data_IF_963412981434
#
_entry.id   IF_963412981434
#
_cell.length_a   1.000
_cell.length_b   1.000
_cell.length_c   1.000
_cell.angle_alpha   90.00
_cell.angle_beta   90.00
_cell.angle_gamma   90.00
#
_symmetry.space_group_name_H-M   'P 1'
#
loop_
_entity.id
_entity.type
_entity.pdbx_description
1 polymer ?
#
# COMPACT_ATOMS: atom_id res chain seq x y z
N UNK A 1 -24.49 -45.63 -29.63
CA UNK A 1 -24.06 -44.09 -29.99
C UNK A 1 -22.69 -44.59 -28.50
N UNK A 2 -21.11 -44.36 -28.62
CA UNK A 2 -20.35 -44.31 -28.16
C UNK A 2 -20.01 -42.75 -27.53
N UNK A 3 -20.28 -42.60 -26.13
CA UNK A 3 -19.97 -41.52 -25.28
C UNK A 3 -18.74 -41.54 -24.99
N UNK A 4 -18.02 -41.10 -25.32
CA UNK A 4 -16.38 -40.69 -25.22
C UNK A 4 -16.27 -39.91 -23.76
N UNK A 5 -16.42 -40.08 -22.15
CA UNK A 5 -15.32 -39.74 -21.46
C UNK A 5 -14.36 -39.63 -22.08
N UNK A 6 -13.81 -38.09 -21.87
CA UNK A 6 -12.56 -37.95 -21.55
C UNK A 6 -12.00 -37.36 -19.95
N UNK A 7 -11.90 -38.09 -18.69
CA UNK A 7 -11.04 -37.56 -17.99
C UNK A 7 -9.26 -37.75 -18.00
N UNK A 8 -8.91 -36.31 -17.92
CA UNK A 8 -7.20 -36.52 -17.93
C UNK A 8 -6.67 -37.64 -16.71
N UNK A 9 -5.70 -38.22 -17.15
CA UNK A 9 -4.90 -39.02 -16.22
C UNK A 9 -3.71 -38.39 -16.12
N UNK A 10 -3.09 -38.33 -14.85
CA UNK A 10 -1.85 -37.89 -14.35
C UNK A 10 -0.47 -38.83 -14.68
N UNK A 11 -0.01 -38.08 -15.94
CA UNK A 11 1.23 -38.09 -15.47
C UNK A 11 2.19 -36.79 -15.72
N UNK A 12 3.09 -36.11 -14.87
CA UNK A 12 3.91 -35.11 -14.77
C UNK A 12 4.67 -35.28 -15.93
N UNK A 13 5.01 -34.97 -17.19
CA UNK A 13 6.22 -34.77 -18.05
C UNK A 13 6.10 -33.10 -18.76
N UNK A 14 7.51 -32.68 -18.89
CA UNK A 14 7.52 -31.14 -19.74
C UNK A 14 6.15 -31.57 -21.23
N UNK A 15 5.88 -32.83 -21.56
CA UNK A 15 4.74 -32.79 -22.72
C UNK A 15 3.96 -32.59 -22.73
N UNK A 16 3.36 -31.81 -21.31
CA UNK A 16 1.88 -31.41 -20.73
C UNK A 16 1.60 -29.66 -21.23
N UNK A 17 2.94 -28.99 -21.44
CA UNK A 17 2.29 -27.54 -21.88
C UNK A 17 2.17 -27.38 -23.21
N UNK A 18 2.72 -27.97 -24.28
CA UNK A 18 2.68 -27.73 -25.86
C UNK A 18 1.24 -28.22 -25.55
N UNK A 19 0.60 -29.91 -25.33
CA UNK A 19 -0.57 -30.75 -25.39
C UNK A 19 -1.81 -29.16 -24.74
N UNK A 20 -0.98 -28.73 -23.42
CA UNK A 20 -2.01 -27.73 -22.78
C UNK A 20 -2.48 -26.70 -23.99
N UNK A 21 -1.40 -26.07 -24.45
CA UNK A 21 -1.09 -24.60 -25.31
C UNK A 21 -2.41 -25.01 -26.51
N UNK A 22 -2.41 -26.58 -27.19
CA UNK A 22 -2.58 -26.83 -28.26
C UNK A 22 -4.26 -26.82 -27.68
N UNK A 23 -4.67 -27.54 -26.70
CA UNK A 23 -5.77 -28.02 -26.48
C UNK A 23 -6.41 -26.78 -26.11
N UNK A 24 -6.20 -25.52 -25.52
CA UNK A 24 -6.67 -24.17 -25.21
C UNK A 24 -6.50 -23.54 -26.67
N UNK A 25 -5.53 -23.30 -27.57
CA UNK A 25 -6.18 -22.72 -28.79
C UNK A 25 -7.39 -23.76 -29.60
N UNK A 26 -7.67 -25.03 -29.61
CA UNK A 26 -8.13 -25.85 -30.48
C UNK A 26 -9.85 -25.71 -29.65
N UNK A 27 -9.77 -25.40 -28.05
CA UNK A 27 -10.57 -25.50 -27.75
C UNK A 27 -11.35 -24.05 -28.19
N UNK A 28 -10.74 -22.69 -28.27
CA UNK A 28 -11.26 -21.16 -28.40
C UNK A 28 -11.56 -21.62 -29.67
N UNK A 29 -10.80 -22.06 -30.70
CA UNK A 29 -11.21 -21.75 -31.79
C UNK A 29 -12.56 -23.10 -32.31
N UNK A 30 -12.66 -23.55 -31.36
CA UNK A 30 -14.13 -24.46 -31.17
C UNK A 30 -15.08 -24.03 -30.81
N UNK A 31 -14.55 -23.47 -29.73
CA UNK A 31 -16.35 -22.18 -29.16
C UNK A 31 -16.34 -21.01 -29.99
N UNK A 32 -15.77 -20.69 -30.84
CA UNK A 32 -15.73 -19.65 -31.95
C UNK A 32 -16.51 -20.26 -33.06
N UNK A 33 -16.28 -21.22 -33.95
CA UNK A 33 -17.11 -21.73 -34.16
C UNK A 33 -18.92 -21.88 -33.64
N UNK A 34 -18.95 -22.69 -32.73
CA UNK A 34 -20.17 -22.32 -31.73
C UNK A 34 -20.62 -21.42 -31.70
N UNK A 35 -20.40 -20.71 -31.57
CA UNK A 35 -21.14 -19.61 -31.25
C UNK A 35 -21.82 -18.50 -32.44
N UNK A 36 -20.66 -18.74 -33.68
CA UNK A 36 -20.86 -18.05 -35.07
C UNK A 36 -22.33 -18.73 -35.33
N UNK A 37 -22.65 -20.15 -34.82
CA UNK A 37 -23.38 -21.20 -35.65
C UNK A 37 -24.43 -21.25 -34.42
N UNK A 38 -24.48 -21.03 -33.33
CA UNK A 38 -25.79 -21.03 -32.00
C UNK A 38 -26.36 -19.96 -32.09
N UNK A 39 -27.85 -19.86 -31.39
CA UNK A 39 -27.61 -18.40 -31.33
C UNK A 39 -27.83 -18.43 -29.46
N UNK A 40 -27.92 -16.91 -29.31
CA UNK A 40 -27.30 -16.72 -28.04
C UNK A 40 -27.50 -17.62 -26.89
N UNK A 41 -29.25 -17.88 -26.97
CA UNK A 41 -29.74 -19.10 -25.67
C UNK A 41 -28.70 -20.17 -25.79
N UNK A 42 -29.11 -20.60 -27.19
CA UNK A 42 -27.86 -22.25 -27.22
C UNK A 42 -26.69 -22.05 -26.93
N UNK A 43 -25.93 -21.01 -26.93
CA UNK A 43 -24.61 -20.98 -26.65
C UNK A 43 -24.65 -20.93 -25.15
N UNK A 44 -25.36 -19.93 -24.60
CA UNK A 44 -25.47 -20.08 -23.09
C UNK A 44 -25.78 -21.18 -22.17
N UNK A 45 -26.96 -22.01 -23.29
CA UNK A 45 -27.58 -23.67 -22.56
C UNK A 45 -26.08 -24.40 -22.64
N UNK A 46 -24.99 -24.32 -23.68
CA UNK A 46 -24.03 -25.17 -24.17
C UNK A 46 -22.76 -24.48 -22.76
N UNK A 47 -22.58 -23.39 -22.64
CA UNK A 47 -21.69 -23.14 -21.83
C UNK A 47 -22.08 -23.77 -20.44
N UNK A 48 -23.14 -23.53 -20.17
CA UNK A 48 -23.66 -24.10 -18.63
C UNK A 48 -23.83 -25.52 -18.59
N UNK A 49 -24.19 -26.39 -19.58
CA UNK A 49 -23.54 -27.71 -19.56
C UNK A 49 -22.53 -28.12 -19.46
N UNK A 50 -21.63 -27.65 -19.83
CA UNK A 50 -19.71 -27.75 -19.69
C UNK A 50 -19.78 -27.01 -18.17
N UNK A 51 -20.53 -26.48 -17.46
CA UNK A 51 -19.90 -25.70 -16.04
C UNK A 51 -19.41 -24.41 -16.28
N UNK A 52 -19.57 -23.59 -17.52
CA UNK A 52 -18.59 -22.39 -17.78
C UNK A 52 -19.61 -21.40 -17.73
N UNK A 53 -19.33 -20.33 -17.63
CA UNK A 53 -19.86 -19.07 -17.73
C UNK A 53 -19.95 -18.09 -18.80
N UNK A 54 -20.36 -16.94 -19.44
CA UNK A 54 -20.20 -16.36 -20.14
C UNK A 54 -18.73 -15.64 -20.41
N UNK A 55 -18.58 -15.20 -19.05
CA UNK A 55 -17.24 -14.13 -18.86
C UNK A 55 -16.12 -15.54 -19.29
N UNK A 56 -15.72 -16.76 -18.72
CA UNK A 56 -15.15 -17.95 -19.21
C UNK A 56 -14.90 -17.69 -20.84
N UNK A 57 -16.17 -17.79 -21.24
CA UNK A 57 -16.00 -18.00 -22.92
C UNK A 57 -15.41 -16.71 -23.63
N UNK A 58 -15.34 -15.77 -23.16
CA UNK A 58 -14.94 -14.36 -23.14
C UNK A 58 -13.50 -14.27 -23.50
N UNK A 59 -12.82 -14.85 -22.78
CA UNK A 59 -11.78 -15.26 -22.95
C UNK A 59 -10.76 -16.06 -23.81
N UNK A 60 -11.36 -17.34 -24.01
CA UNK A 60 -11.16 -18.11 -25.36
C UNK A 60 -11.48 -17.35 -26.48
N UNK A 61 -12.49 -16.83 -26.85
CA UNK A 61 -13.36 -16.35 -27.99
C UNK A 61 -12.03 -15.23 -28.33
N UNK A 62 -11.66 -14.33 -27.20
CA UNK A 62 -10.42 -13.05 -27.93
C UNK A 62 -9.31 -14.11 -28.22
N UNK A 63 -8.98 -15.19 -27.16
CA UNK A 63 -7.81 -16.08 -27.89
C UNK A 63 -8.20 -15.98 -29.39
N UNK A 64 -9.15 -16.57 -29.60
CA UNK A 64 -10.00 -17.25 -31.17
C UNK A 64 -9.54 -16.35 -32.28
N UNK A 65 -9.93 -15.01 -31.85
CA UNK A 65 -10.34 -13.65 -32.54
C UNK A 65 -8.51 -13.39 -32.76
N UNK A 66 -7.80 -13.31 -31.63
CA UNK A 66 -6.62 -12.58 -31.82
C UNK A 66 -5.12 -13.65 -33.00
N UNK A 67 -5.45 -15.02 -32.92
CA UNK A 67 -4.99 -16.05 -33.31
C UNK A 67 -5.23 -16.67 -34.56
N UNK A 68 -6.16 -16.01 -35.00
CA UNK A 68 -7.32 -16.50 -36.01
C UNK A 68 -6.51 -17.53 -37.47
N UNK A 69 -5.65 -16.77 -37.63
CA UNK A 69 -4.63 -17.13 -38.72
C UNK A 69 -3.84 -18.18 -38.56
N UNK A 70 -3.69 -18.78 -37.14
CA UNK A 70 -2.83 -19.78 -37.01
C UNK A 70 -3.08 -21.43 -36.49
N UNK A 71 -2.39 -21.95 -36.73
CA UNK A 71 -2.98 -23.44 -36.56
C UNK A 71 -2.98 -23.73 -35.08
N UNK A 72 -3.31 -24.62 -34.43
CA UNK A 72 -2.88 -24.58 -33.13
C UNK A 72 -1.54 -25.39 -32.67
N UNK A 73 -0.93 -26.18 -33.58
CA UNK A 73 0.07 -26.39 -33.99
C UNK A 73 1.09 -25.46 -33.74
N UNK A 74 1.29 -24.41 -34.66
CA UNK A 74 2.01 -23.20 -35.13
C UNK A 74 2.10 -22.84 -33.26
N UNK A 75 1.37 -22.55 -32.17
CA UNK A 75 1.82 -21.82 -31.22
C UNK A 75 2.18 -22.80 -30.01
N UNK A 76 2.33 -24.29 -30.11
CA UNK A 76 1.88 -25.28 -29.04
C UNK A 76 3.51 -24.86 -28.41
N UNK A 77 4.86 -24.11 -28.90
CA UNK A 77 6.15 -23.68 -28.12
C UNK A 77 5.97 -22.52 -27.57
N UNK A 78 4.56 -22.14 -27.41
CA UNK A 78 4.08 -20.78 -26.20
C UNK A 78 3.47 -21.34 -24.90
N UNK A 79 3.72 -20.80 -24.18
CA UNK A 79 3.04 -21.17 -22.88
C UNK A 79 1.85 -20.84 -22.95
N UNK A 80 0.50 -21.06 -22.38
CA UNK A 80 -0.70 -20.91 -22.11
C UNK A 80 -0.94 -19.49 -21.69
N UNK A 81 0.16 -18.78 -20.72
CA UNK A 81 -0.21 -18.00 -19.31
C UNK A 81 0.21 -16.90 -20.95
N UNK A 82 0.91 -17.06 -22.27
CA UNK A 82 1.50 -15.80 -23.29
C UNK A 82 0.41 -15.98 -23.63
N UNK A 83 -0.25 -16.93 -24.46
CA UNK A 83 -1.05 -16.76 -25.23
C UNK A 83 -2.82 -15.98 -24.80
N UNK A 84 -2.59 -16.07 -23.55
CA UNK A 84 -4.01 -15.14 -23.25
C UNK A 84 -3.45 -13.74 -22.44
N UNK A 85 -2.40 -13.49 -22.62
CA UNK A 85 -1.73 -12.53 -22.33
C UNK A 85 -2.20 -11.51 -23.22
N UNK A 86 -1.23 -11.89 -24.89
CA UNK A 86 -1.08 -11.89 -26.18
C UNK A 86 -2.75 -11.49 -26.27
N UNK A 87 -3.67 -12.44 -26.33
CA UNK A 87 -5.13 -12.34 -26.78
C UNK A 87 -5.84 -11.20 -25.66
N UNK A 88 -5.70 -10.87 -24.88
CA UNK A 88 -6.26 -10.03 -23.80
C UNK A 88 -5.80 -8.33 -24.41
N UNK A 89 -4.49 -8.03 -24.38
CA UNK A 89 -4.35 -7.21 -24.86
C UNK A 89 -4.03 -6.93 -26.30
N UNK A 90 -4.85 -7.51 -27.08
CA UNK A 90 -4.40 -7.47 -29.19
C UNK A 90 -3.84 -6.23 -28.93
N UNK A 91 -4.79 -4.92 -28.85
CA UNK A 91 -4.79 -3.90 -29.09
C UNK A 91 -2.83 -3.32 -29.10
N UNK A 92 -2.42 -3.59 -28.32
CA UNK A 92 -0.85 -3.84 -27.18
C UNK A 92 -0.01 -4.35 -28.11
N UNK A 93 -0.35 -5.79 -28.44
CA UNK A 93 0.20 -6.05 -28.67
C UNK A 93 -0.15 -6.80 -30.29
N UNK A 94 -0.52 -6.30 -31.33
CA UNK A 94 -0.99 -6.48 -32.78
C UNK A 94 0.20 -6.82 -33.57
N UNK A 95 1.01 -5.86 -32.99
CA UNK A 95 2.13 -5.62 -33.63
C UNK A 95 2.97 -7.17 -33.48
N UNK A 96 2.59 -7.37 -32.38
CA UNK A 96 3.76 -8.54 -32.52
C UNK A 96 2.93 -10.13 -32.53
N UNK A 97 2.08 -10.10 -32.65
CA UNK A 97 0.68 -10.95 -33.13
C UNK A 97 1.07 -11.30 -34.95
N UNK A 98 0.80 -9.89 -35.62
CA UNK A 98 1.47 -9.95 -36.81
C UNK A 98 2.58 -10.36 -37.27
N UNK A 99 4.10 -10.19 -36.51
CA UNK A 99 5.27 -10.47 -36.77
C UNK A 99 5.55 -12.13 -36.83
N UNK A 100 4.51 -12.61 -35.80
CA UNK A 100 4.82 -14.04 -35.99
C UNK A 100 4.09 -15.01 -36.58
N UNK A 101 3.34 -14.19 -37.96
CA UNK A 101 3.19 -14.74 -38.96
C UNK A 101 4.25 -15.10 -40.03
N UNK A 102 5.36 -14.16 -39.98
CA UNK A 102 5.71 -14.12 -41.12
C UNK A 102 7.44 -14.99 -39.86
N UNK A 103 7.19 -15.78 -39.13
CA UNK A 103 7.86 -16.45 -38.12
C UNK A 103 7.89 -17.70 -38.44
N UNK A 104 9.18 -18.38 -38.91
CA UNK A 104 8.75 -20.13 -39.63
C UNK A 104 8.74 -20.82 -38.48
N UNK A 105 9.20 -20.54 -37.05
CA UNK A 105 9.29 -21.16 -35.93
C UNK A 105 9.29 -20.69 -34.97
N UNK A 106 7.99 -20.60 -34.12
CA UNK A 106 7.31 -19.85 -33.26
C UNK A 106 7.74 -20.81 -31.98
N UNK A 107 8.22 -19.75 -30.80
CA UNK A 107 8.75 -20.44 -29.75
C UNK A 107 8.44 -19.11 -28.44
N UNK A 108 8.50 -19.74 -27.30
CA UNK A 108 8.17 -18.72 -25.92
C UNK A 108 9.22 -17.49 -26.43
N UNK A 109 10.75 -17.93 -26.47
CA UNK A 109 11.55 -17.25 -26.30
C UNK A 109 11.26 -16.01 -27.23
N UNK A 110 11.05 -16.24 -28.86
CA UNK A 110 11.17 -15.62 -29.93
C UNK A 110 9.90 -14.40 -29.59
N UNK A 111 8.70 -14.78 -28.81
CA UNK A 111 7.18 -14.00 -28.56
C UNK A 111 8.24 -13.20 -27.66
N UNK A 112 9.18 -13.83 -26.86
CA UNK A 112 9.57 -12.09 -25.88
C UNK A 112 10.45 -11.22 -25.87
N UNK A 113 11.46 -12.06 -27.24
CA UNK A 113 12.25 -10.96 -28.19
C UNK A 113 11.41 -9.64 -28.98
N UNK A 114 10.10 -10.47 -29.47
CA UNK A 114 9.34 -9.67 -30.12
C UNK A 114 8.04 -8.28 -29.27
N UNK A 115 8.12 -8.86 -28.38
CA UNK A 115 7.43 -8.02 -26.70
C UNK A 115 8.68 -6.52 -26.29
N UNK A 116 9.89 -7.26 -26.59
CA UNK A 116 11.05 -6.45 -26.20
C UNK A 116 11.62 -5.38 -27.06
N UNK A 117 11.08 -5.83 -28.22
CA UNK A 117 11.63 -5.32 -29.58
C UNK A 117 10.30 -3.95 -29.97
N UNK A 118 9.23 -4.28 -29.61
CA UNK A 118 8.04 -3.99 -29.58
C UNK A 118 7.83 -2.92 -28.15
N UNK A 119 8.79 -2.92 -27.22
CA UNK A 119 8.32 -1.78 -26.20
C UNK A 119 8.57 -0.59 -26.71
N UNK A 120 7.57 0.17 -26.01
CA UNK A 120 7.67 2.05 -26.27
C UNK A 120 8.58 2.11 -24.99
N UNK A 121 9.47 3.01 -25.73
CA UNK A 121 10.79 3.36 -24.16
C UNK A 121 9.79 4.32 -23.66
N UNK A 122 9.71 3.99 -22.11
CA UNK A 122 8.82 4.14 -20.84
C UNK A 122 9.65 5.90 -20.86
N UNK A 123 8.99 7.06 -21.03
CA UNK A 123 9.24 7.89 -20.94
C UNK A 123 9.82 8.37 -19.42
N UNK A 124 11.14 8.98 -19.99
CA UNK A 124 12.28 9.32 -18.39
C UNK A 124 10.73 9.78 -17.29
N UNK A 125 10.57 9.36 -16.22
CA UNK A 125 10.00 10.02 -14.71
C UNK A 125 10.54 10.98 -14.82
N UNK A 126 10.23 12.11 -14.74
CA UNK A 126 10.50 13.68 -14.21
C UNK A 126 11.87 13.79 -12.80
N UNK A 127 12.48 14.46 -12.78
CA UNK A 127 13.46 14.47 -11.70
C UNK A 127 12.64 15.07 -10.56
N UNK A 128 11.46 15.59 -10.68
CA UNK A 128 10.93 16.12 -9.35
C UNK A 128 9.87 15.51 -9.55
N UNK A 129 9.25 15.36 -8.48
CA UNK A 129 7.91 14.75 -8.19
C UNK A 129 6.59 16.06 -8.46
N UNK A 130 5.90 15.66 -9.68
CA UNK A 130 4.89 16.49 -10.17
C UNK A 130 3.24 16.34 -9.60
N UNK A 131 2.44 16.88 -9.01
CA UNK A 131 1.36 16.53 -9.05
C UNK A 131 0.27 17.06 -10.32
N UNK A 132 0.60 17.97 -10.95
CA UNK A 132 0.31 18.47 -12.22
C UNK A 132 0.34 17.11 -13.82
N UNK A 133 -1.00 16.98 -14.09
CA UNK A 133 -1.37 15.81 -14.59
C UNK A 133 -1.97 16.33 -16.12
N UNK A 134 -1.87 15.92 -17.11
CA UNK A 134 -2.97 16.00 -18.60
C UNK A 134 -4.46 16.17 -17.98
N UNK A 135 -5.16 16.81 -18.29
CA UNK A 135 -6.63 16.23 -18.03
C UNK A 135 -7.12 15.74 -19.51
N UNK A 136 -8.94 15.59 -19.36
CA UNK A 136 -9.78 14.84 -20.68
C UNK A 136 -9.55 15.15 -21.77
N UNK A 137 -9.43 17.11 -21.21
CA UNK A 137 -9.99 18.09 -21.99
C UNK A 137 -8.09 18.72 -22.70
N UNK A 138 -7.23 17.85 -22.24
CA UNK A 138 -5.87 18.70 -22.89
C UNK A 138 -5.00 18.89 -21.51
N UNK A 139 -6.20 19.57 -20.81
CA UNK A 139 -5.68 21.32 -19.47
C UNK A 139 -4.76 20.52 -18.64
N UNK A 140 -3.87 21.42 -17.73
CA UNK A 140 -3.47 20.60 -16.92
C UNK A 140 -4.43 20.66 -15.40
N UNK A 141 -4.48 19.91 -14.81
CA UNK A 141 -5.19 19.33 -13.55
C UNK A 141 -4.10 18.84 -12.62
N UNK A 142 -4.57 19.59 -11.13
CA UNK A 142 -3.47 19.38 -9.98
C UNK A 142 -4.27 17.73 -9.72
N UNK A 143 -3.33 17.13 -9.48
CA UNK A 143 -3.77 15.51 -8.74
C UNK A 143 -2.84 15.23 -7.76
N UNK A 144 -3.34 15.63 -6.41
CA UNK A 144 -3.04 14.86 -5.40
C UNK A 144 -2.97 13.44 -5.45
N UNK A 145 -2.05 12.62 -4.83
CA UNK A 145 -2.25 11.22 -4.80
C UNK A 145 -2.81 10.88 -3.65
N UNK A 146 -3.00 9.95 -3.33
CA UNK A 146 -3.59 9.03 -1.70
C UNK A 146 -2.95 9.31 -0.56
N UNK A 147 -3.41 10.58 0.33
CA UNK A 147 -2.43 10.48 1.54
C UNK A 147 -2.91 9.52 2.56
N UNK A 148 -2.04 8.60 2.46
CA UNK A 148 -1.70 7.51 3.49
C UNK A 148 -0.78 7.54 4.57
N UNK A 149 -1.94 7.92 5.58
CA UNK A 149 -1.03 8.51 6.99
C UNK A 149 -1.87 7.30 7.53
N UNK A 150 -1.01 6.96 8.61
CA UNK A 150 -0.95 5.54 9.80
C UNK A 150 -1.95 6.22 10.51
N UNK A 151 -1.92 7.71 11.23
CA UNK A 151 -2.86 8.78 12.33
C UNK A 151 -4.26 8.87 11.18
N UNK A 152 -3.95 8.95 10.46
CA UNK A 152 -5.12 9.30 9.74
C UNK A 152 -5.56 11.17 9.54
N UNK A 153 -4.25 11.91 9.94
CA UNK A 153 -4.42 13.59 10.63
C UNK A 153 -5.23 14.10 10.02
N UNK A 154 -4.31 13.99 8.19
CA UNK A 154 -5.02 15.20 7.54
C UNK A 154 -5.92 15.19 7.17
N UNK A 155 -6.67 13.59 7.19
CA UNK A 155 -8.16 13.53 6.41
C UNK A 155 -8.88 13.77 7.84
N UNK A 156 -8.52 13.35 8.91
CA UNK A 156 -9.68 13.75 10.13
C UNK A 156 -9.76 15.46 10.15
N UNK A 157 -8.89 16.33 9.94
CA UNK A 157 -8.86 17.45 9.94
C UNK A 157 -9.60 18.32 8.88
N UNK A 158 -9.41 17.62 7.53
CA UNK A 158 -9.84 18.65 6.66
C UNK A 158 -11.42 18.17 6.82
N UNK A 159 -11.60 16.94 6.73
CA UNK A 159 -13.65 16.48 7.53
C UNK A 159 -14.20 17.16 8.16
N UNK A 160 -13.32 17.29 9.49
CA UNK A 160 -13.69 18.55 10.85
C UNK A 160 -14.24 19.97 10.11
N UNK A 161 -13.38 20.25 9.58
CA UNK A 161 -13.57 21.53 8.66
C UNK A 161 -14.86 21.68 8.07
N UNK A 162 -14.75 20.54 7.21
CA UNK A 162 -16.10 20.09 6.25
C UNK A 162 -17.05 20.19 6.88
N UNK A 163 -17.32 19.47 7.80
CA UNK A 163 -18.48 19.34 8.58
C UNK A 163 -19.20 20.60 9.63
N UNK A 164 -17.94 20.93 9.82
CA UNK A 164 -17.95 22.01 10.87
C UNK A 164 -18.63 23.33 10.27
N UNK A 165 -17.77 24.20 8.97
CA UNK A 165 -17.93 24.87 8.37
C UNK A 165 -18.48 25.31 7.04
N UNK A 166 -19.17 23.75 6.76
CA UNK A 166 -19.41 23.79 4.94
C UNK A 166 -18.62 23.96 4.16
N UNK A 167 -17.13 23.58 3.86
CA UNK A 167 -15.93 23.75 3.04
C UNK A 167 -15.92 22.68 2.32
N UNK A 168 -15.24 23.59 1.53
CA UNK A 168 -15.03 22.04 0.57
C UNK A 168 -13.15 21.95 0.70
N UNK A 169 -12.59 20.86 0.43
CA UNK A 169 -11.24 20.62 0.86
C UNK A 169 -10.34 21.48 0.38
N UNK A 170 -10.69 21.85 -1.09
CA UNK A 170 -9.71 22.29 -1.90
C UNK A 170 -9.86 23.90 -1.58
N UNK A 171 -10.60 24.63 -0.49
CA UNK A 171 -10.72 25.72 -0.06
C UNK A 171 -9.62 25.46 1.50
N UNK A 172 -10.21 24.80 2.41
CA UNK A 172 -8.65 24.02 3.34
C UNK A 172 -7.39 24.25 3.15
N UNK A 173 -7.51 23.54 2.12
CA UNK A 173 -5.61 23.26 1.37
C UNK A 173 -5.47 24.73 0.94
N UNK A 174 -5.99 25.28 0.27
CA UNK A 174 -6.18 27.13 -0.24
C UNK A 174 -5.65 27.41 0.81
N UNK A 175 -6.03 27.77 2.17
CA UNK A 175 -6.10 28.57 3.23
C UNK A 175 -5.04 28.08 3.64
N UNK A 176 -4.50 26.76 4.11
CA UNK A 176 -3.78 25.83 4.77
C UNK A 176 -2.15 26.34 4.14
N UNK A 177 -1.81 26.26 2.72
CA UNK A 177 -0.65 27.16 1.75
C UNK A 177 -0.95 28.33 2.37
N UNK A 178 -1.74 28.95 2.10
CA UNK A 178 -1.56 30.55 2.35
C UNK A 178 -0.77 31.02 3.57
N UNK A 179 -1.25 30.28 4.78
CA UNK A 179 -0.80 30.30 6.13
C UNK A 179 0.47 29.85 5.96
N UNK A 180 0.61 28.64 5.64
CA UNK A 180 2.65 28.43 5.68
C UNK A 180 3.25 29.21 4.94
N UNK A 181 2.82 30.03 3.96
CA UNK A 181 3.57 31.22 2.92
C UNK A 181 3.89 32.35 3.91
N UNK A 182 2.50 32.67 4.32
CA UNK A 182 2.51 33.81 4.98
C UNK A 182 3.70 33.98 6.36
N UNK A 183 3.52 32.38 7.06
CA UNK A 183 4.53 31.99 8.33
C UNK A 183 5.98 32.35 7.43
N UNK A 184 6.50 31.03 6.35
CA UNK A 184 7.81 31.29 5.80
C UNK A 184 8.30 33.09 5.38
N UNK A 185 7.20 33.92 5.03
CA UNK A 185 7.82 34.72 4.40
C UNK A 185 7.85 36.22 5.71
N UNK A 186 7.29 35.55 6.83
CA UNK A 186 7.65 36.47 8.37
C UNK A 186 6.75 37.26 8.55
N UNK A 187 5.56 37.19 7.24
CA UNK A 187 4.59 37.67 8.02
C UNK A 187 3.16 37.67 8.88
N UNK A 188 3.73 36.40 9.29
CA UNK A 188 3.17 35.91 10.97
C UNK A 188 3.96 35.55 11.80
N UNK A 189 4.46 35.86 13.05
CA UNK A 189 5.11 35.53 14.29
C UNK A 189 4.10 35.00 14.86
N UNK A 190 4.93 33.61 14.99
CA UNK A 190 4.53 32.01 15.68
C UNK A 190 4.49 32.44 16.83
N UNK A 191 3.68 32.90 18.04
CA UNK A 191 3.86 32.74 19.67
C UNK A 191 4.03 31.69 19.72
N UNK A 192 5.39 31.03 20.68
CA UNK A 192 5.02 29.85 21.10
C UNK A 192 4.50 30.26 22.97
N UNK A 193 3.71 29.62 23.06
CA UNK A 193 2.80 29.63 23.77
C UNK A 193 3.66 29.03 25.04
N UNK A 194 4.47 29.94 25.93
CA UNK A 194 5.10 29.73 27.06
C UNK A 194 3.87 29.22 27.88
N UNK A 195 3.89 28.07 28.06
CA UNK A 195 3.33 27.51 29.53
C UNK A 195 3.68 28.24 30.78
N UNK A 196 2.93 29.11 31.46
CA UNK A 196 2.74 29.78 32.70
C UNK A 196 1.53 29.46 33.25
N UNK A 197 1.21 28.68 34.08
CA UNK A 197 0.88 29.01 35.33
C UNK A 197 -0.85 29.14 35.53
N UNK A 198 -1.76 28.71 36.12
CA UNK A 198 -3.06 28.88 36.67
C UNK A 198 -3.23 30.50 37.45
N UNK A 199 -3.51 31.46 37.53
CA UNK A 199 -4.20 32.59 38.88
C UNK A 199 -5.62 32.22 38.34
N UNK A 200 -6.45 31.73 39.03
CA UNK A 200 -7.88 32.28 39.34
C UNK A 200 -8.52 33.94 39.07
N UNK A 201 -8.64 34.67 38.15
CA UNK A 201 -9.29 36.00 38.46
C UNK A 201 -10.77 36.00 37.46
N UNK A 202 -11.51 36.42 38.18
CA UNK A 202 -13.04 37.22 37.67
C UNK A 202 -13.49 37.54 36.36
N UNK A 203 -14.27 37.44 35.48
CA UNK A 203 -15.01 37.86 34.92
C UNK A 203 -15.56 39.48 35.09
N UNK A 204 -15.23 40.41 34.49
CA UNK A 204 -16.49 41.12 33.85
C UNK A 204 -16.55 41.67 32.75
N UNK A 205 -17.68 41.48 31.68
CA UNK A 205 -18.37 42.00 30.96
C UNK A 205 -17.35 43.42 29.98
N UNK A 206 -17.84 43.12 28.59
CA UNK A 206 -18.97 43.95 27.71
C UNK A 206 -17.63 45.08 27.45
N UNK A 207 -17.57 45.71 26.15
CA UNK A 207 -17.19 46.81 26.31
C UNK A 207 -17.46 46.59 24.27
N UNK A 208 -18.78 47.49 24.22
CA UNK A 208 -19.66 47.93 23.22
C UNK A 208 -18.54 48.86 22.85
N UNK A 209 -18.26 49.04 21.12
CA UNK A 209 -18.12 49.63 20.39
C UNK A 209 -17.08 51.25 20.83
N UNK A 210 -16.75 51.22 19.18
CA UNK A 210 -16.39 52.43 18.92
C UNK A 210 -15.32 53.01 17.70
N UNK A 211 -16.07 53.58 16.57
CA UNK A 211 -14.89 53.83 15.32
C UNK A 211 -15.04 52.66 14.07
N UNK A 212 -15.66 53.27 13.09
CA UNK A 212 -16.09 54.31 12.19
C UNK A 212 -16.59 53.94 10.69
N UNK A 213 -17.82 53.95 10.41
CA UNK A 213 -18.35 54.40 8.99
C UNK A 213 -18.03 56.13 8.58
N UNK A 214 -17.74 55.90 7.09
CA UNK A 214 -17.84 56.93 5.81
C UNK A 214 -17.11 56.13 4.78
N UNK A 215 -17.67 55.95 3.54
CA UNK A 215 -18.30 56.38 3.01
C UNK A 215 -18.97 55.57 1.79
N UNK A 216 -19.48 56.36 1.32
CA UNK A 216 -21.14 55.91 0.45
C UNK A 216 -20.79 56.17 -0.95
N UNK A 217 -20.61 54.88 -1.76
CA UNK A 217 -21.19 55.47 -3.59
C UNK A 217 -21.91 54.62 -3.67
N UNK A 218 -23.35 54.51 -4.24
CA UNK A 218 -24.54 54.07 -4.81
C UNK A 218 -23.74 54.22 -6.13
N UNK A 219 -23.57 52.96 -7.14
CA UNK A 219 -24.78 52.88 -8.36
C UNK A 219 -25.33 51.68 -8.82
N UNK A 220 -26.39 51.46 -8.94
CA UNK A 220 -27.31 50.78 -9.77
C UNK A 220 -27.29 49.20 -10.00
N UNK A 221 -27.97 48.70 -9.33
CA UNK A 221 -29.14 47.25 -9.86
C UNK A 221 -29.20 46.91 -10.98
N UNK A 222 -28.71 46.15 -11.69
CA UNK A 222 -29.93 45.15 -12.59
C UNK A 222 -29.56 43.89 -12.90
N UNK A 223 -30.86 43.72 -12.06
CA UNK A 223 -31.02 42.10 -12.22
C UNK A 223 -31.23 41.97 -13.67
N UNK A 224 -30.78 40.40 -14.42
CA UNK A 224 -31.02 39.95 -15.62
C UNK A 224 -31.25 38.89 -15.43
N UNK A 225 -32.68 38.34 -15.31
CA UNK A 225 -33.56 37.24 -16.11
C UNK A 225 -32.69 36.29 -17.30
N UNK A 226 -32.60 35.28 -16.57
CA UNK A 226 -32.48 34.39 -18.03
C UNK A 226 -33.32 32.88 -17.71
N UNK A 227 -34.78 32.82 -18.06
CA UNK A 227 -35.54 32.27 -18.57
C UNK A 227 -35.45 32.70 -19.85
N UNK A 228 -35.33 31.32 -21.42
CA UNK A 228 -36.10 30.87 -22.05
C UNK A 228 -35.45 29.89 -23.14
N UNK A 229 -35.75 29.09 -23.24
CA UNK A 229 -35.93 27.92 -24.62
C UNK A 229 -35.23 28.28 -25.47
N UNK A 230 -34.31 26.74 -25.84
CA UNK A 230 -34.66 26.67 -26.96
C UNK A 230 -34.72 25.22 -26.87
N UNK A 231 -35.87 23.74 -27.24
CA UNK A 231 -35.82 22.52 -28.10
C UNK A 231 -34.94 22.46 -28.90
N UNK A 232 -34.48 21.42 -29.35
CA UNK A 232 -34.51 20.44 -30.58
C UNK A 232 -33.87 18.56 -29.90
N UNK A 233 -35.03 17.84 -30.03
CA UNK A 233 -35.01 16.47 -30.28
C UNK A 233 -34.11 15.77 -31.02
N UNK A 234 -32.85 14.76 -31.42
CA UNK A 234 -33.23 13.56 -30.95
C UNK A 234 -32.03 12.75 -30.96
N UNK A 235 -31.51 12.02 -30.27
CA UNK A 235 -31.04 10.34 -30.34
C UNK A 235 -30.47 9.67 -29.17
N UNK A 236 -31.48 9.12 -28.10
CA UNK A 236 -31.30 7.71 -27.81
C UNK A 236 -29.46 7.22 -27.34
N UNK A 237 -29.46 7.85 -26.18
CA UNK A 237 -28.35 6.54 -25.59
C UNK A 237 -29.11 6.17 -23.74
N UNK A 238 -29.95 5.01 -23.89
CA UNK A 238 -30.57 4.64 -22.62
C UNK A 238 -29.01 4.29 -21.49
N UNK A 239 -28.77 4.67 -20.04
CA UNK A 239 -28.46 4.77 -18.86
C UNK A 239 -29.42 5.14 -17.89
N UNK A 240 -29.57 3.76 -17.46
CA UNK A 240 -30.16 4.06 -15.70
C UNK A 240 -29.85 2.36 -15.11
N UNK A 241 -29.24 2.25 -14.48
CA UNK A 241 -28.47 2.64 -13.01
C UNK A 241 -30.75 2.32 -11.95
N UNK A 242 -30.16 1.16 -11.44
CA UNK A 242 -30.49 0.97 -10.09
C UNK A 242 -30.10 -0.03 -8.93
N UNK A 243 -29.98 1.08 -7.72
CA UNK A 243 -29.46 0.75 -6.16
C UNK A 243 -30.04 -0.30 -5.39
N UNK A 244 -29.13 -0.56 -4.57
CA UNK A 244 -29.38 -1.48 -3.35
C UNK A 244 -30.80 -2.05 -3.00
N UNK A 245 -30.17 -2.97 -2.54
CA UNK A 245 -31.52 -3.20 -1.18
C UNK A 245 -30.99 -4.07 0.05
N UNK A 246 -30.44 -3.55 1.33
CA UNK A 246 -29.52 -4.21 2.38
C UNK A 246 -31.00 -4.78 3.03
N UNK A 247 -31.25 -5.70 3.67
CA UNK A 247 -32.28 -6.13 4.46
C UNK A 247 -31.86 -7.06 5.80
N UNK A 248 -31.83 -6.56 6.78
CA UNK A 248 -31.38 -7.27 8.51
C UNK A 248 -32.19 -7.76 9.23
N UNK A 249 -32.42 -9.18 9.24
CA UNK A 249 -33.19 -9.92 10.01
C UNK A 249 -32.73 -10.17 11.62
N UNK A 250 -33.28 -9.58 12.55
CA UNK A 250 -32.83 -9.60 14.55
C UNK A 250 -33.45 -10.63 15.16
N UNK A 251 -33.45 -10.92 16.09
CA UNK A 251 -33.96 -11.42 17.58
C UNK A 251 -33.77 -12.57 17.37
N UNK A 252 -33.48 -13.23 18.71
CA UNK A 252 -33.33 -12.82 20.33
C UNK A 252 -32.62 -14.05 20.91
N UNK A 253 -32.11 -13.74 21.89
CA UNK A 253 -31.64 -14.13 23.35
C UNK A 253 -31.59 -15.48 23.91
N UNK A 254 -30.08 -14.92 24.74
CA UNK A 254 -29.92 -15.59 26.11
C UNK A 254 -29.70 -17.12 26.59
N UNK A 255 -28.78 -16.99 26.71
CA UNK A 255 -28.40 -17.72 28.10
C UNK A 255 -26.74 -17.18 28.95
N UNK A 256 -26.80 -16.46 29.86
CA UNK A 256 -25.91 -15.89 31.19
C UNK A 256 -25.77 -17.48 32.09
N UNK A 257 -25.13 -18.22 32.61
CA UNK A 257 -24.17 -18.31 33.56
C UNK A 257 -23.31 -17.42 34.02
N UNK A 258 -23.54 -16.71 35.10
CA UNK A 258 -22.50 -15.92 36.26
C UNK A 258 -22.45 -17.32 37.26
N UNK A 259 -21.18 -16.93 38.09
CA UNK A 259 -20.86 -16.53 39.58
C UNK A 259 -19.55 -16.29 40.05
N UNK A 260 -19.57 -14.70 40.21
CA UNK A 260 -19.81 -14.31 41.07
C UNK A 260 -18.72 -14.76 42.26
N UNK A 261 -17.96 -13.96 42.64
CA UNK A 261 -17.33 -12.65 43.90
C UNK A 261 -17.26 -13.73 44.80
N UNK A 262 -15.82 -13.43 45.43
CA UNK A 262 -15.43 -13.11 47.34
C UNK A 262 -14.53 -11.88 47.54
N UNK A 263 -14.70 -11.01 48.00
CA UNK A 263 -13.99 -9.95 48.70
C UNK A 263 -13.14 -10.47 49.92
N UNK A 264 -11.74 -10.06 50.24
CA UNK A 264 -11.74 -9.20 51.68
C UNK A 264 -9.95 -9.77 51.76
N UNK A 265 -9.21 -8.64 52.31
CA UNK A 265 -8.76 -8.10 53.39
C UNK A 265 -7.08 -9.11 54.20
N UNK A 266 -6.40 -7.77 53.69
CA UNK A 266 -4.60 -7.65 54.40
C UNK A 266 -4.57 -9.01 55.34
N UNK A 267 -3.52 -9.85 55.63
CA UNK A 267 -2.48 -9.90 56.74
C UNK A 267 -0.85 -9.82 55.89
N UNK A 268 -0.35 -8.90 57.17
CA UNK A 268 1.25 -8.67 57.02
C UNK A 268 1.74 -10.26 57.52
N UNK A 269 2.87 -10.22 56.63
CA UNK A 269 4.31 -11.53 57.29
C UNK A 269 5.39 -11.38 55.83
N UNK A 270 6.02 -10.50 56.07
CA UNK A 270 7.14 -10.61 56.94
C UNK A 270 8.51 -10.92 56.39
N UNK A 271 9.73 -10.25 56.65
CA UNK A 271 10.94 -10.11 55.83
C UNK A 271 11.71 -11.52 55.61
N UNK A 272 12.37 -11.98 54.70
CA UNK A 272 13.22 -12.25 54.31
C UNK A 272 14.23 -11.71 53.12
N UNK A 273 15.11 -10.86 53.70
CA UNK A 273 16.17 -10.30 52.89
C UNK A 273 17.38 -11.60 52.48
N UNK A 274 17.39 -11.49 51.48
CA UNK A 274 19.11 -11.61 50.33
C UNK A 274 18.98 -10.75 49.08
N UNK A 275 19.61 -9.64 49.91
CA UNK A 275 21.25 -9.04 50.40
C UNK A 275 21.65 -9.87 49.45
N UNK A 276 21.89 -9.26 47.99
CA UNK A 276 22.74 -9.19 46.96
C UNK A 276 22.81 -7.83 46.54
N UNK A 277 23.53 -7.11 47.02
CA UNK A 277 24.56 -5.89 46.54
C UNK A 277 23.82 -4.34 45.94
N UNK A 278 22.99 -4.11 46.58
CA UNK A 278 22.57 -2.73 46.23
C UNK A 278 24.02 -1.59 46.42
N UNK A 279 24.69 -1.55 45.54
CA UNK A 279 25.41 -0.82 45.62
C UNK A 279 25.10 0.66 46.10
N UNK A 280 25.23 1.84 46.62
CA UNK A 280 24.68 3.34 46.97
C UNK A 280 24.51 3.82 45.43
N UNK A 281 22.88 4.55 45.10
CA UNK A 281 22.49 5.04 44.33
C UNK A 281 23.93 6.32 43.70
N UNK A 282 24.84 6.43 44.35
CA UNK A 282 25.82 7.61 44.19
C UNK A 282 26.75 6.72 43.27
N UNK A 283 27.34 5.18 43.77
CA UNK A 283 28.61 4.67 43.05
C UNK A 283 27.91 3.87 41.76
N UNK A 284 26.04 3.79 41.77
CA UNK A 284 25.78 3.01 40.48
C UNK A 284 25.63 4.31 38.89
N UNK A 285 25.47 5.56 40.09
CA UNK A 285 25.65 7.28 39.00
C UNK A 285 27.22 7.17 38.33
N UNK A 286 28.27 6.66 39.48
CA UNK A 286 29.49 7.01 38.68
C UNK A 286 30.06 5.87 38.16
N UNK A 287 29.18 4.83 38.08
CA UNK A 287 29.47 3.29 36.67
C UNK A 287 28.81 3.67 35.39
N UNK A 288 27.80 4.61 35.78
CA UNK A 288 26.83 4.60 34.40
C UNK A 288 27.21 5.92 33.76
N UNK A 289 28.16 6.87 34.89
CA UNK A 289 29.08 8.07 34.22
C UNK A 289 30.31 7.50 33.15
N UNK A 290 30.61 6.61 34.05
CA UNK A 290 31.69 6.18 33.21
C UNK A 290 31.44 4.91 31.93
N UNK A 291 30.02 4.49 31.58
CA UNK A 291 29.75 3.40 30.53
C UNK A 291 29.84 4.39 29.56
N UNK A 292 30.73 3.28 28.17
CA UNK A 292 30.82 4.07 26.94
C UNK A 292 29.55 3.63 26.07
N UNK A 293 28.98 2.20 26.30
CA UNK A 293 27.99 1.62 25.43
C UNK A 293 26.77 1.54 26.02
N UNK A 294 25.92 1.48 25.16
CA UNK A 294 24.18 1.41 25.55
C UNK A 294 24.12 -0.12 26.37
N UNK A 295 24.83 -0.69 26.45
CA UNK A 295 24.56 -2.05 26.60
C UNK A 295 25.09 -2.59 28.48
N UNK A 296 26.30 -1.24 28.08
CA UNK A 296 26.68 -1.28 29.68
C UNK A 296 25.93 -0.62 30.47
N UNK A 297 25.16 0.30 29.72
CA UNK A 297 23.95 1.32 30.77
C UNK A 297 23.17 0.41 30.95
N UNK A 298 22.62 -0.08 30.23
CA UNK A 298 21.52 -1.54 30.02
C UNK A 298 21.28 -2.57 31.82
N UNK A 299 22.70 -3.17 31.17
CA UNK A 299 23.36 -3.95 32.22
C UNK A 299 23.59 -3.50 33.65
N UNK A 300 24.07 -2.40 33.76
CA UNK A 300 24.22 -1.60 35.31
C UNK A 300 22.70 -1.09 35.84
N UNK A 301 21.77 -1.12 34.52
CA UNK A 301 20.14 -0.70 35.35
C UNK A 301 19.20 -2.20 35.60
N UNK A 302 19.76 -3.29 34.42
CA UNK A 302 18.71 -4.25 34.21
C UNK A 302 18.17 -5.09 35.62
N UNK A 303 19.15 -5.22 37.00
CA UNK A 303 18.54 -5.72 38.20
C UNK A 303 18.10 -4.70 39.41
N UNK A 304 17.63 -3.74 38.46
CA UNK A 304 17.25 -2.35 39.45
C UNK A 304 15.48 -2.58 39.30
N UNK A 305 14.75 -2.35 40.01
CA UNK A 305 13.06 -2.05 39.88
C UNK A 305 12.57 -0.67 39.58
N UNK A 306 12.03 -0.73 38.34
CA UNK A 306 11.67 0.66 38.08
C UNK A 306 11.93 2.29 38.86
N UNK A 307 10.76 2.21 40.01
CA UNK A 307 11.25 3.23 40.70
C UNK A 307 12.49 3.64 41.06
N UNK A 308 13.73 2.73 40.93
CA UNK A 308 15.06 2.83 40.99
C UNK A 308 15.64 3.33 40.39
N UNK A 309 15.38 2.83 39.17
CA UNK A 309 15.61 3.33 37.50
C UNK A 309 15.40 5.03 37.49
N UNK A 310 14.12 5.10 37.63
CA UNK A 310 13.81 6.69 37.95
C UNK A 310 14.34 7.66 38.86
N UNK A 311 14.60 7.18 40.01
CA UNK A 311 15.34 7.69 41.04
C UNK A 311 16.95 7.80 40.29
N UNK A 312 18.04 7.19 39.91
CA UNK A 312 18.87 7.01 39.65
C UNK A 312 19.14 7.88 38.00
N UNK A 313 18.02 7.91 37.42
CA UNK A 313 17.68 8.82 35.99
C UNK A 313 17.91 10.60 36.55
N UNK A 314 16.97 10.65 37.72
CA UNK A 314 16.87 12.21 37.75
C UNK A 314 18.35 12.21 38.67
N UNK A 315 19.03 11.38 39.28
CA UNK A 315 20.82 11.98 39.96
C UNK A 315 21.60 11.97 39.12
N UNK A 316 21.08 11.51 37.81
CA UNK A 316 22.19 12.34 36.43
C UNK A 316 21.73 13.48 36.18
N UNK A 317 23.08 14.26 35.83
CA UNK A 317 23.08 15.30 35.02
C UNK A 317 22.62 15.64 33.88
N UNK A 318 22.18 16.89 33.68
CA UNK A 318 21.49 16.89 31.49
C UNK A 318 22.84 16.06 30.56
N UNK A 319 24.01 16.88 31.15
CA UNK A 319 24.97 16.56 29.98
C UNK A 319 24.97 14.82 29.76
N UNK A 320 24.71 13.79 30.51
CA UNK A 320 24.75 12.10 31.06
C UNK A 320 23.71 11.66 30.36
N UNK A 321 22.43 12.65 30.65
CA UNK A 321 21.44 11.76 30.14
C UNK A 321 21.40 12.11 28.93
N UNK A 322 21.37 13.21 27.95
CA UNK A 322 21.76 13.41 26.90
C UNK A 322 22.66 12.37 26.06
N UNK A 323 24.07 12.36 26.50
CA UNK A 323 24.82 10.75 26.07
C UNK A 323 24.09 9.89 26.23
N UNK A 324 23.28 9.50 27.53
CA UNK A 324 22.29 8.17 26.91
C UNK A 324 21.45 8.27 25.75
N UNK A 325 20.76 8.92 25.52
CA UNK A 325 20.08 9.32 24.67
C UNK A 325 20.54 9.07 23.71
N UNK A 326 21.81 9.23 22.90
CA UNK A 326 22.70 9.35 21.84
C UNK A 326 23.52 8.18 21.88
N UNK A 327 23.81 7.66 22.73
CA UNK A 327 24.21 6.16 23.07
C UNK A 327 23.34 5.02 23.01
N UNK A 328 21.85 5.44 23.15
CA UNK A 328 21.05 4.21 23.10
C UNK A 328 20.21 4.93 21.53
N UNK A 329 20.56 6.08 21.09
CA UNK A 329 20.51 6.26 19.39
C UNK A 329 21.01 6.02 18.15
N UNK A 330 22.61 5.67 18.78
CA UNK A 330 23.22 5.06 18.66
C UNK A 330 23.70 3.20 18.30
N UNK A 331 22.93 2.73 19.43
CA UNK A 331 22.91 1.46 19.70
C UNK A 331 21.39 0.88 18.76
N UNK A 332 20.30 1.93 18.85
CA UNK A 332 19.32 0.97 18.04
C UNK A 332 19.52 1.63 16.81
N UNK A 333 20.02 2.31 15.97
CA UNK A 333 20.74 2.60 14.65
C UNK A 333 21.63 1.48 14.71
N UNK A 334 22.70 0.95 15.13
CA UNK A 334 23.35 -0.11 15.23
C UNK A 334 22.72 -1.36 15.13
N UNK A 335 21.23 -1.89 16.12
CA UNK A 335 20.81 -3.14 16.10
C UNK A 335 20.22 -2.71 14.69
N UNK A 336 19.38 -1.41 14.16
CA UNK A 336 18.92 -1.53 12.77
C UNK A 336 20.10 -2.07 11.51
N UNK A 337 20.98 -2.18 11.73
CA UNK A 337 22.14 -2.70 11.17
C UNK A 337 22.43 -4.06 10.91
N UNK A 338 22.09 -4.94 12.11
CA UNK A 338 22.96 -6.15 12.83
C UNK A 338 21.27 -7.13 12.20
N UNK A 339 22.11 -7.55 11.15
CA UNK A 339 21.53 -8.35 10.07
C UNK A 339 20.92 -10.14 11.40
N UNK A 340 19.82 -10.16 11.39
CA UNK A 340 19.96 -11.78 11.80
C UNK A 340 19.47 -12.42 11.00
N UNK A 341 19.13 -13.68 11.37
CA UNK A 341 18.86 -15.15 10.83
C UNK A 341 17.11 -14.96 10.33
N UNK A 342 16.51 -15.07 9.58
CA UNK A 342 15.31 -15.07 9.06
C UNK A 342 15.04 -13.73 8.80
N UNK A 343 15.87 -12.63 8.92
CA UNK A 343 15.73 -11.22 8.25
C UNK A 343 15.20 -11.37 6.47
N UNK A 344 14.53 -10.22 5.92
CA UNK A 344 14.33 -10.34 4.52
C UNK A 344 15.77 -9.28 4.26
N UNK A 345 16.43 -9.49 3.52
CA UNK A 345 17.45 -8.94 2.88
C UNK A 345 17.53 -8.47 1.61
N UNK A 346 18.08 -7.34 0.93
CA UNK A 346 18.45 -6.87 -0.61
C UNK A 346 20.37 -7.21 -0.54
N UNK A 347 20.92 -7.24 -1.47
CA UNK A 347 21.75 -8.16 -1.35
C UNK A 347 22.33 -6.91 -3.11
N UNK A 348 23.34 -6.27 -2.27
CA UNK A 348 23.50 -4.84 -3.30
C UNK A 348 24.42 -5.48 -4.28
N UNK A 349 24.90 -6.46 -4.17
CA UNK A 349 26.32 -6.86 -6.05
C UNK A 349 25.24 -8.22 -6.13
N UNK A 350 24.14 -8.77 -6.05
CA UNK A 350 23.34 -10.00 -6.47
C UNK A 350 23.42 -10.04 -8.11
N UNK A 351 23.92 -11.29 -8.47
CA UNK A 351 24.39 -10.90 -10.25
C UNK A 351 22.84 -11.11 -10.46
N UNK A 352 23.12 -10.63 -11.91
CA UNK A 352 22.08 -10.57 -12.51
C UNK A 352 20.90 -11.39 -12.79
N UNK A 353 21.19 -12.74 -13.28
CA UNK A 353 20.39 -13.86 -13.01
C UNK A 353 19.87 -13.91 -11.87
N UNK A 354 20.20 -13.70 -10.66
CA UNK A 354 19.40 -13.41 -9.14
C UNK A 354 18.80 -12.59 -8.76
N UNK A 355 18.97 -11.52 -9.75
CA UNK A 355 17.78 -10.21 -9.15
C UNK A 355 17.00 -10.06 -9.29
N UNK A 356 15.87 -11.30 -9.99
CA UNK A 356 14.33 -10.92 -9.68
C UNK A 356 14.28 -12.08 -8.14
N UNK A 357 15.45 -12.23 -8.02
CA UNK A 357 14.45 -13.60 -6.56
C UNK A 357 14.92 -12.54 -5.63
N UNK A 358 15.89 -11.27 -5.24
CA UNK A 358 15.43 -10.25 -3.96
C UNK A 358 13.85 -10.30 -3.66
N UNK A 359 13.65 -10.69 -2.25
CA UNK A 359 14.34 -10.31 -1.58
C UNK A 359 14.67 -11.58 -0.99
N UNK A 360 15.68 -11.20 -0.44
CA UNK A 360 16.09 -12.75 0.32
C UNK A 360 15.77 -13.42 1.67
N UNK A 361 16.25 -14.32 2.42
CA UNK A 361 15.86 -14.64 3.75
C UNK A 361 17.36 -15.01 3.94
N UNK A 362 17.85 -14.62 5.32
CA UNK A 362 19.41 -15.23 6.02
C UNK A 362 19.05 -16.27 6.36
N UNK A 363 19.80 -17.33 6.27
CA UNK A 363 19.34 -18.58 7.04
C UNK A 363 20.55 -19.09 7.86
N UNK A 364 21.56 -18.49 7.67
CA UNK A 364 23.00 -18.68 8.73
C UNK A 364 23.76 -17.45 8.28
N UNK A 365 24.51 -17.05 9.67
CA UNK A 365 25.42 -16.36 9.61
C UNK A 365 26.36 -16.78 10.51
N UNK A 366 27.70 -16.69 9.63
CA UNK A 366 28.68 -17.32 10.18
C UNK A 366 30.18 -16.42 9.91
N UNK A 367 30.43 -15.38 11.34
CA UNK A 367 31.22 -14.60 11.55
C UNK A 367 30.45 -12.83 10.87
N UNK A 368 31.45 -12.72 9.46
CA UNK A 368 31.00 -11.74 8.50
C UNK A 368 30.19 -11.88 7.54
N UNK A 369 29.56 -13.53 7.43
CA UNK A 369 29.38 -13.50 6.30
C UNK A 369 27.72 -14.42 6.25
N UNK A 370 26.48 -14.25 5.81
CA UNK A 370 25.21 -14.87 5.52
C UNK A 370 25.34 -15.71 4.63
N UNK A 371 24.53 -17.34 4.81
CA UNK A 371 23.92 -17.48 3.97
C UNK A 371 22.04 -17.23 3.61
N UNK A 372 21.98 -17.11 1.99
CA UNK A 372 20.56 -17.08 1.75
C UNK A 372 20.03 -18.05 1.48
N UNK A 373 18.72 -18.10 1.81
CA UNK A 373 17.69 -19.24 1.51
C UNK A 373 17.69 -19.98 0.35
N UNK A 374 17.79 -18.88 -0.67
CA UNK A 374 18.15 -19.61 -2.27
C UNK A 374 19.48 -19.54 -2.78
N UNK A 375 19.92 -19.55 -1.86
CA UNK A 375 21.66 -19.09 -2.20
C UNK A 375 22.48 -19.61 -1.19
N UNK A 376 23.22 -20.79 -1.60
CA UNK A 376 24.16 -21.68 -1.13
C UNK A 376 25.43 -21.63 -0.59
N UNK A 377 26.05 -20.04 -0.96
CA UNK A 377 27.21 -19.22 -0.73
C UNK A 377 27.00 -18.09 0.21
N UNK A 378 28.26 -18.37 0.92
CA UNK A 378 28.31 -17.09 2.03
C UNK A 378 28.49 -16.11 1.03
N UNK A 379 27.70 -14.96 1.95
CA UNK A 379 27.82 -13.37 1.28
C UNK A 379 27.99 -12.44 2.23
N UNK A 380 29.02 -11.43 2.18
CA UNK A 380 29.34 -10.52 2.76
C UNK A 380 28.04 -10.06 3.69
N UNK A 381 27.98 -9.86 5.07
CA UNK A 381 26.99 -8.79 5.66
C UNK A 381 26.60 -7.73 4.99
N UNK A 382 27.80 -7.22 4.74
CA UNK A 382 28.00 -5.80 4.50
C UNK A 382 27.61 -4.94 3.15
N UNK A 383 27.04 -6.34 2.36
CA UNK A 383 26.52 -6.32 1.38
C UNK A 383 24.99 -6.59 0.81
N UNK A 384 24.94 -6.68 2.02
CA UNK A 384 23.67 -6.82 2.40
C UNK A 384 22.58 -5.82 3.26
N UNK A 385 21.40 -5.80 2.85
CA UNK A 385 20.70 -4.06 3.40
C UNK A 385 19.18 -5.08 3.94
N UNK A 386 18.69 -4.69 4.94
CA UNK A 386 17.62 -4.93 5.73
C UNK A 386 16.42 -4.41 4.49
N UNK A 387 15.84 -4.96 4.04
CA UNK A 387 14.30 -5.06 3.27
C UNK A 387 13.22 -4.41 4.48
N UNK A 388 13.26 -3.44 4.20
CA UNK A 388 11.85 -3.08 5.42
C UNK A 388 10.47 -3.03 4.16
N UNK A 389 9.93 -3.65 4.72
CA UNK A 389 8.24 -3.60 3.95
C UNK A 389 7.43 -2.30 3.93
#
# INVERSE_FOLDING_TARGET
>A
MVAATIYPTAKSDISNLADATISIVDQAFSLALKKRVLSHQEYKQLLNSIGWNLKESKLYLKVADAFSSFSPDDLQEIEPHTIFDLAKHTKKYNQVIESLKDCGKITQEKVQELIAAHRTPKKAKPDKPTIWKTGRDGEPVCRIPDIMEDDMQSGNIIQQEMDQNGTFPQTVIRKALQLWHDVQEGKLVVQEAEKNVEQDTEVPQNITNHFQEEDFVEEESKSVNLNTFSECDTSESETTNYNEDASQEHHNSDNIIVNEAKTRQSANIDLSLSDDCTLPFEQIVETLTRAESWLEVENAIDNYPQSAKSQIWGLLDTATQERFHQLKQEHLTNIDKALKVNDKVMWEKCPGNLYSLQPFIITKIEGDKATLDLFSKLIPLKELTKYKE
#
